data_IF_262832279420
#
_entry.id   IF_262832279420
#
_cell.length_a   1.000
_cell.length_b   1.000
_cell.length_c   1.000
_cell.angle_alpha   90.00
_cell.angle_beta   90.00
_cell.angle_gamma   90.00
#
_symmetry.space_group_name_H-M   'P 1'
#
loop_
_entity.id
_entity.type
_entity.pdbx_description
1 polymer ?
#
# COMPACT_ATOMS: atom_id res chain seq x y z
N UNK A 1 7.67 20.42 33.06
CA UNK A 1 6.26 20.82 34.17
C UNK A 1 5.70 21.94 32.89
N UNK A 2 4.95 21.91 32.04
CA UNK A 2 3.64 20.01 31.69
C UNK A 2 3.70 20.28 30.58
N UNK A 3 3.78 19.09 29.81
CA UNK A 3 3.02 18.31 28.72
C UNK A 3 2.15 19.20 28.22
N UNK A 4 1.78 19.26 26.77
CA UNK A 4 0.53 18.94 25.98
C UNK A 4 0.92 19.00 24.57
N UNK A 5 1.19 17.49 24.53
CA UNK A 5 0.75 17.30 22.65
C UNK A 5 -0.71 17.12 22.60
N UNK A 6 -0.76 18.12 21.55
CA UNK A 6 -2.36 18.57 20.90
C UNK A 6 -2.03 18.21 19.69
N UNK A 7 -1.95 17.03 19.27
CA UNK A 7 -1.64 17.00 17.72
C UNK A 7 -3.19 16.82 17.08
N UNK A 8 -3.88 17.30 16.57
CA UNK A 8 -5.21 17.75 16.49
C UNK A 8 -5.14 16.70 15.38
N UNK A 9 -6.41 15.76 15.71
CA UNK A 9 -6.60 14.67 14.91
C UNK A 9 -7.35 14.97 13.25
N UNK A 10 -7.31 15.01 12.47
CA UNK A 10 -8.00 15.35 11.37
C UNK A 10 -7.66 14.28 10.24
N UNK A 11 -8.40 13.45 10.43
CA UNK A 11 -9.56 12.31 9.70
C UNK A 11 -10.17 11.94 10.03
N UNK A 12 -11.27 12.60 9.54
CA UNK A 12 -12.83 12.30 9.22
C UNK A 12 -13.24 13.32 8.19
N UNK A 13 -13.96 13.48 6.75
CA UNK A 13 -14.25 12.03 6.23
C UNK A 13 -14.97 12.68 4.91
N UNK A 14 -14.36 12.50 3.80
CA UNK A 14 -14.83 12.23 2.68
C UNK A 14 -14.74 10.99 1.41
N UNK A 15 -15.49 10.58 1.31
CA UNK A 15 -15.55 9.24 -0.01
C UNK A 15 -14.77 7.87 0.28
N UNK A 16 -15.59 6.55 0.55
CA UNK A 16 -15.37 5.14 0.53
C UNK A 16 -15.20 4.93 -1.06
N UNK A 17 -14.53 5.05 -1.63
CA UNK A 17 -14.45 4.14 -3.00
C UNK A 17 -13.81 2.93 -2.76
N UNK A 18 -13.40 2.20 -2.03
CA UNK A 18 -12.41 1.09 -2.10
C UNK A 18 -12.06 0.46 -0.65
N UNK A 19 -11.94 -0.71 -0.77
CA UNK A 19 -11.73 -1.35 0.13
C UNK A 19 -10.23 -1.59 0.65
N UNK A 20 -9.97 -1.41 2.19
CA UNK A 20 -8.38 -0.68 2.68
C UNK A 20 -7.80 -1.64 3.23
N UNK A 21 -6.52 -1.66 3.61
CA UNK A 21 -5.85 -2.69 4.30
C UNK A 21 -7.00 -2.91 6.08
N UNK A 22 -7.18 -2.01 6.01
CA UNK A 22 -7.95 -2.30 7.78
C UNK A 22 -8.87 -3.16 7.37
N UNK A 23 -9.73 -3.30 6.19
CA UNK A 23 -11.07 -3.96 5.98
C UNK A 23 -9.81 -5.76 5.55
N UNK A 24 -9.04 -6.01 4.86
CA UNK A 24 -8.39 -6.98 4.71
C UNK A 24 -7.85 -7.40 5.90
N UNK A 25 -7.10 -6.93 7.20
CA UNK A 25 -6.81 -7.20 8.47
C UNK A 25 -8.26 -7.75 9.35
N UNK A 26 -9.09 -7.53 9.08
CA UNK A 26 -10.58 -7.18 10.00
C UNK A 26 -10.85 -8.86 9.23
N UNK A 27 -10.98 -9.16 8.23
CA UNK A 27 -11.08 -10.34 7.32
C UNK A 27 -10.58 -11.16 7.45
N UNK A 28 -9.14 -11.25 7.48
CA UNK A 28 -7.94 -12.37 8.21
C UNK A 28 -7.74 -12.35 9.33
N UNK A 29 -8.93 -11.90 10.15
CA UNK A 29 -8.54 -11.73 11.59
C UNK A 29 -6.75 -11.93 11.80
N UNK A 30 -5.94 -10.48 11.12
CA UNK A 30 -4.78 -10.38 11.58
C UNK A 30 -4.53 -9.20 11.67
N UNK A 31 -3.31 -8.36 12.22
CA UNK A 31 -3.10 -6.96 12.31
C UNK A 31 -2.77 -6.23 11.26
N UNK A 32 -3.04 -5.24 11.10
CA UNK A 32 -2.49 -4.69 9.75
C UNK A 32 -0.93 -4.18 9.45
N UNK A 33 -0.32 -4.35 10.46
CA UNK A 33 1.00 -4.87 10.12
C UNK A 33 1.27 -6.28 9.63
N UNK A 34 0.96 -7.22 9.84
CA UNK A 34 1.03 -8.61 9.59
C UNK A 34 0.48 -8.35 7.63
N UNK A 35 -0.52 -7.16 7.28
CA UNK A 35 -1.02 -7.51 6.12
C UNK A 35 0.29 -6.86 5.52
N UNK A 36 0.87 -5.65 6.07
CA UNK A 36 1.74 -4.54 5.37
C UNK A 36 2.72 -5.67 4.90
N UNK A 37 3.13 -7.17 6.12
CA UNK A 37 4.47 -7.51 5.43
C UNK A 37 4.03 -8.49 4.69
N UNK A 38 2.96 -9.08 4.68
CA UNK A 38 2.93 -10.48 3.79
C UNK A 38 2.67 -9.37 2.18
N UNK A 39 1.88 -8.06 2.52
CA UNK A 39 1.75 -7.48 0.57
C UNK A 39 3.56 -7.23 0.53
N UNK A 40 4.19 -6.56 1.76
CA UNK A 40 5.56 -5.92 1.15
C UNK A 40 6.34 -7.37 1.03
N UNK A 41 6.32 -8.29 1.13
CA UNK A 41 7.07 -9.74 1.24
C UNK A 41 7.88 -9.59 2.11
N UNK A 42 8.36 -8.76 2.98
CA UNK A 42 9.28 -8.40 4.02
C UNK A 42 8.98 -9.39 5.46
N UNK A 43 8.65 -10.52 5.50
CA UNK A 43 8.58 -11.01 6.49
C UNK A 43 8.47 -12.67 6.06
N UNK A 44 8.88 -13.50 7.02
CA UNK A 44 8.41 -14.93 7.59
C UNK A 44 7.31 -15.42 7.98
N UNK A 45 5.56 -14.98 7.66
CA UNK A 45 4.54 -15.26 7.84
C UNK A 45 4.03 -16.23 8.22
N UNK A 46 3.61 -17.34 8.85
CA UNK A 46 2.76 -18.62 8.66
C UNK A 46 2.50 -18.63 7.73
N UNK A 47 1.96 -19.72 6.82
CA UNK A 47 1.72 -19.97 5.47
C UNK A 47 0.30 -20.01 5.57
N UNK A 48 -0.14 -20.40 7.05
CA UNK A 48 -2.04 -20.48 7.19
C UNK A 48 -2.67 -18.95 7.05
N UNK A 49 -1.82 -17.90 7.83
CA UNK A 49 -2.06 -16.48 7.66
C UNK A 49 -1.72 -15.85 6.53
N UNK A 50 -0.96 -16.29 5.57
CA UNK A 50 -0.53 -15.19 4.53
C UNK A 50 -1.46 -16.42 3.43
N UNK A 51 -2.22 -17.41 3.54
CA UNK A 51 -3.24 -17.73 2.89
C UNK A 51 -4.69 -16.77 3.27
N UNK A 52 -4.73 -16.87 4.58
CA UNK A 52 -6.04 -15.89 5.02
C UNK A 52 -5.74 -14.77 4.07
N UNK A 53 -4.46 -13.95 4.44
CA UNK A 53 -4.66 -12.39 3.75
C UNK A 53 -4.84 -12.49 2.50
N UNK A 54 -4.50 -13.23 1.73
CA UNK A 54 -4.45 -13.77 0.25
C UNK A 54 -6.12 -13.69 -0.40
N UNK A 55 -6.71 -14.54 0.51
CA UNK A 55 -8.32 -15.03 0.04
C UNK A 55 -8.77 -13.78 0.50
N UNK A 56 -8.37 -12.69 1.68
CA UNK A 56 -9.11 -11.67 1.76
C UNK A 56 -8.65 -10.53 1.07
N UNK A 57 -7.51 -10.13 -0.09
CA UNK A 57 -7.20 -9.66 -0.78
C UNK A 57 -8.75 -10.12 -1.98
N UNK A 58 -8.47 -11.13 -2.25
CA UNK A 58 -9.20 -11.74 -3.39
C UNK A 58 -11.21 -11.37 -3.19
N UNK A 59 -11.25 -12.01 -2.37
CA UNK A 59 -12.93 -11.67 -1.61
C UNK A 59 -13.24 -10.74 -1.76
N UNK A 60 -12.03 -9.34 -0.75
CA UNK A 60 -12.70 -7.87 -1.57
C UNK A 60 -12.11 -7.30 -2.43
N UNK A 61 -11.34 -7.34 -3.47
CA UNK A 61 -11.38 -7.05 -4.47
C UNK A 61 -10.20 -5.56 -4.08
N UNK A 62 -9.33 -5.97 -3.97
CA UNK A 62 -8.16 -5.09 -2.75
C UNK A 62 -6.91 -4.75 -4.01
N UNK A 63 -7.65 -3.49 -4.54
CA UNK A 63 -6.08 -2.92 -5.46
C UNK A 63 -5.64 -2.41 -4.35
N UNK A 64 -3.77 -2.66 -4.70
CA UNK A 64 -3.23 -1.83 -3.83
C UNK A 64 -2.59 -0.28 -4.28
N UNK A 65 -3.01 0.60 -4.10
CA UNK A 65 -2.62 1.96 -4.55
C UNK A 65 -0.88 2.59 -4.63
N UNK A 66 -0.53 2.38 -5.50
CA UNK A 66 0.94 2.17 -5.83
C UNK A 66 1.65 3.71 -5.50
N UNK A 67 0.81 5.15 -5.55
CA UNK A 67 1.37 6.19 -4.83
C UNK A 67 1.08 6.27 -3.65
N UNK A 68 0.04 5.78 -2.87
CA UNK A 68 -0.11 5.59 -1.66
C UNK A 68 0.99 4.86 -1.09
N UNK A 69 1.25 3.85 -1.41
CA UNK A 69 2.79 2.94 -1.35
C UNK A 69 4.04 3.21 -1.64
N UNK A 70 3.92 4.72 -2.74
CA UNK A 70 5.42 4.93 -3.00
C UNK A 70 5.73 5.83 -1.72
N UNK A 71 4.69 6.51 -1.49
CA UNK A 71 4.66 8.11 -0.05
C UNK A 71 4.95 6.84 1.31
N UNK A 72 4.30 5.95 1.42
CA UNK A 72 4.33 5.25 2.29
C UNK A 72 5.71 4.77 2.70
N UNK A 73 6.05 3.91 1.68
CA UNK A 73 7.84 3.85 0.94
C UNK A 73 9.05 4.46 1.35
N UNK A 74 8.50 5.59 0.97
CA UNK A 74 9.40 6.57 0.42
C UNK A 74 9.95 6.35 -1.06
N UNK A 75 9.45 5.43 -1.55
CA UNK A 75 10.00 5.12 -3.28
C UNK A 75 8.75 4.81 -4.28
N UNK A 76 9.14 6.17 -5.09
CA UNK A 76 8.45 6.09 -6.23
C UNK A 76 8.21 5.03 -7.16
N UNK A 77 9.52 4.02 -7.15
CA UNK A 77 9.38 3.31 -8.41
C UNK A 77 9.60 3.56 -9.33
N UNK A 78 9.44 4.88 -9.94
CA UNK A 78 9.53 5.50 -11.03
C UNK A 78 10.59 5.99 -11.58
N UNK A 79 10.77 5.51 -12.94
CA UNK A 79 12.01 6.11 -14.00
C UNK A 79 11.84 6.95 -15.04
N UNK A 80 12.00 8.29 -14.20
CA UNK A 80 11.86 9.19 -15.49
C UNK A 80 12.92 9.08 -16.48
N UNK A 81 13.05 8.98 -18.16
CA UNK A 81 13.67 9.17 -19.13
C UNK A 81 13.17 10.70 -19.91
N UNK A 82 14.55 11.37 -19.53
CA UNK A 82 14.70 11.86 -20.78
C UNK A 82 15.29 12.20 -22.19
N UNK A 83 14.86 12.54 -23.15
CA UNK A 83 15.09 12.10 -24.23
C UNK A 83 14.93 13.42 -25.37
N UNK A 84 15.58 13.63 -26.09
CA UNK A 84 15.86 14.94 -27.29
C UNK A 84 14.38 14.61 -28.26
N UNK A 85 14.28 13.26 -28.60
CA UNK A 85 13.23 13.10 -29.58
C UNK A 85 12.65 11.48 -29.07
N UNK A 86 11.30 11.54 -28.55
CA UNK A 86 11.02 9.86 -28.09
C UNK A 86 10.32 9.29 -29.52
N UNK A 87 10.90 9.82 -30.66
CA UNK A 87 10.35 9.04 -31.90
C UNK A 87 11.66 8.62 -32.69
N UNK A 88 12.84 9.13 -32.11
CA UNK A 88 13.70 9.07 -33.08
C UNK A 88 14.31 6.96 -33.42
N UNK A 89 14.61 6.85 -34.53
CA UNK A 89 15.40 5.64 -34.49
C UNK A 89 16.30 5.01 -33.23
N UNK A 90 17.14 5.54 -32.88
CA UNK A 90 18.06 5.64 -31.84
C UNK A 90 17.84 5.16 -30.76
N UNK A 91 16.39 5.46 -30.09
CA UNK A 91 15.78 5.92 -28.89
C UNK A 91 14.75 4.60 -28.73
N UNK A 92 13.87 4.51 -29.67
CA UNK A 92 12.73 3.63 -29.96
C UNK A 92 12.86 2.39 -30.33
N UNK A 93 14.18 1.51 -30.29
CA UNK A 93 14.67 0.43 -30.86
C UNK A 93 14.83 -0.39 -29.15
#
# INVERSE_FOLDING_TARGET
>A
MADRKTKQPQSAETVRDGVTIDDIAKRANVSKSTVSRVLNGSAVVNQQKQDAVHQAVIDLDYTPNMFAQGLASGKSMTLGILTQNIGSPFYAA
#
